data_IF_160759790426
#
_entry.id   IF_160759790426
#
_cell.length_a   1.000
_cell.length_b   1.000
_cell.length_c   1.000
_cell.angle_alpha   90.00
_cell.angle_beta   90.00
_cell.angle_gamma   90.00
#
_symmetry.space_group_name_H-M   'P 1'
#
loop_
_entity.id
_entity.type
_entity.pdbx_description
1 polymer ?
#
# COMPACT_ATOMS: atom_id res chain seq x y z
N UNK A 1 -63.99 -10.71 58.34
CA UNK A 1 -62.86 -9.08 58.48
C UNK A 1 -62.81 -8.21 57.38
N UNK A 2 -63.07 -6.99 57.36
CA UNK A 2 -63.70 -6.11 56.27
C UNK A 2 -63.18 -5.75 55.22
N UNK A 3 -63.36 -4.96 54.29
CA UNK A 3 -62.89 -4.30 53.45
C UNK A 3 -61.27 -3.34 53.65
N UNK A 4 -60.91 -3.11 52.00
CA UNK A 4 -60.69 -1.99 51.59
C UNK A 4 -60.38 -2.11 50.17
N UNK A 5 -61.15 -1.84 48.92
CA UNK A 5 -61.76 -0.33 48.63
C UNK A 5 -60.03 0.37 48.25
N UNK A 6 -59.81 1.12 46.86
CA UNK A 6 -60.80 1.30 45.78
C UNK A 6 -59.59 1.77 44.95
N UNK A 7 -59.88 2.42 43.90
CA UNK A 7 -59.65 3.43 43.17
C UNK A 7 -58.13 3.87 42.38
N UNK A 8 -58.43 3.92 40.85
CA UNK A 8 -57.52 4.52 40.15
C UNK A 8 -56.05 4.52 39.75
N UNK A 9 -56.04 3.68 38.85
CA UNK A 9 -56.03 4.34 37.27
C UNK A 9 -54.78 5.28 36.64
N UNK A 10 -54.13 4.80 36.05
CA UNK A 10 -52.87 5.63 35.33
C UNK A 10 -52.41 4.76 34.27
N UNK A 11 -52.96 4.93 32.85
CA UNK A 11 -52.04 4.80 31.49
C UNK A 11 -50.64 5.78 31.68
N UNK A 12 -49.65 5.01 31.73
CA UNK A 12 -48.60 5.72 31.38
C UNK A 12 -47.73 5.16 30.34
N UNK A 13 -47.60 5.44 29.10
CA UNK A 13 -47.06 5.48 27.65
C UNK A 13 -45.30 5.68 28.51
N UNK A 14 -44.59 5.26 28.53
CA UNK A 14 -43.15 4.97 28.88
C UNK A 14 -42.60 4.35 27.21
N UNK A 15 -42.12 4.97 26.58
CA UNK A 15 -41.46 5.41 25.42
C UNK A 15 -40.02 4.39 25.87
N UNK A 16 -40.20 3.17 25.48
CA UNK A 16 -38.70 2.41 25.40
C UNK A 16 -37.85 3.23 24.72
N UNK A 17 -37.21 4.05 25.28
CA UNK A 17 -35.65 4.97 25.09
C UNK A 17 -35.23 3.44 24.49
N UNK A 18 -34.24 3.05 23.14
CA UNK A 18 -33.16 2.35 23.15
C UNK A 18 -31.99 3.22 23.29
N UNK A 19 -31.73 3.10 24.35
CA UNK A 19 -30.16 3.19 24.60
C UNK A 19 -29.52 2.14 23.75
N UNK A 20 -28.52 2.85 22.81
CA UNK A 20 -27.71 2.07 22.62
C UNK A 20 -26.48 2.33 23.34
N UNK A 21 -26.22 1.64 24.05
CA UNK A 21 -25.25 1.19 25.06
C UNK A 21 -23.83 0.87 23.46
N UNK A 22 -23.18 2.13 23.19
CA UNK A 22 -22.22 1.70 22.78
C UNK A 22 -21.00 0.74 23.62
N UNK A 23 -21.03 -0.29 22.92
CA UNK A 23 -19.71 -1.01 23.69
C UNK A 23 -18.76 -0.30 23.24
N UNK A 24 -17.22 -0.14 23.47
CA UNK A 24 -16.24 0.21 23.20
C UNK A 24 -15.66 -0.90 22.11
N UNK A 25 -16.22 -0.79 21.12
CA UNK A 25 -15.32 -1.64 20.08
C UNK A 25 -13.95 -1.70 20.26
N UNK A 26 -13.69 -2.63 21.13
CA UNK A 26 -12.47 -3.44 21.38
C UNK A 26 -11.62 -3.13 20.43
N UNK A 27 -10.49 -2.33 20.26
CA UNK A 27 -9.62 -2.70 19.14
C UNK A 27 -9.00 -4.08 18.71
N UNK A 28 -9.35 -4.73 18.39
CA UNK A 28 -8.87 -5.87 17.50
C UNK A 28 -7.19 -5.93 17.51
N UNK A 29 -6.84 -6.18 18.22
CA UNK A 29 -4.57 -6.12 17.82
C UNK A 29 -5.43 -6.08 16.45
N UNK A 30 -4.58 -5.16 15.78
CA UNK A 30 -4.17 -5.66 14.07
C UNK A 30 -2.77 -6.92 14.61
N UNK A 31 -3.31 -7.72 13.92
CA UNK A 31 -1.84 -9.24 13.67
C UNK A 31 -0.76 -7.98 13.03
N UNK A 32 0.32 -8.58 13.83
CA UNK A 32 1.17 -7.80 12.58
C UNK A 32 1.83 -8.49 11.88
N UNK A 33 0.70 -7.57 10.75
CA UNK A 33 0.71 -7.69 9.09
C UNK A 33 2.14 -8.32 8.62
N UNK A 34 2.34 -9.25 8.52
CA UNK A 34 3.47 -10.24 7.79
C UNK A 34 3.44 -9.77 6.41
N UNK A 35 3.95 -8.74 6.26
CA UNK A 35 4.53 -8.27 4.49
C UNK A 35 5.03 -9.28 3.80
N UNK A 36 4.51 -8.85 2.22
CA UNK A 36 5.19 -10.72 1.25
C UNK A 36 6.65 -9.43 1.00
N UNK A 37 7.38 -10.84 1.00
CA UNK A 37 8.63 -10.89 0.82
C UNK A 37 8.62 -10.22 -0.03
N UNK A 38 10.12 -8.92 0.37
CA UNK A 38 10.23 -7.70 -0.95
C UNK A 38 10.80 -8.46 -1.89
N UNK A 39 11.20 -9.68 -2.34
CA UNK A 39 11.56 -10.34 -3.42
C UNK A 39 10.93 -10.11 -4.39
N UNK A 40 9.60 -10.60 -3.85
CA UNK A 40 8.33 -10.72 -4.83
C UNK A 40 8.21 -9.49 -5.80
N UNK A 41 8.77 -7.88 -5.31
CA UNK A 41 8.92 -7.03 -6.08
C UNK A 41 9.76 -6.42 -7.10
N UNK A 42 11.02 -7.47 -6.63
CA UNK A 42 12.24 -7.35 -7.49
C UNK A 42 11.84 -8.42 -8.76
N UNK A 43 11.10 -9.55 -8.16
CA UNK A 43 10.66 -10.30 -9.49
C UNK A 43 9.66 -10.22 -10.18
N UNK A 44 8.78 -9.32 -9.52
CA UNK A 44 7.49 -8.47 -10.64
C UNK A 44 8.32 -7.94 -11.62
N UNK A 45 9.15 -6.66 -11.24
CA UNK A 45 9.97 -5.67 -12.16
C UNK A 45 11.23 -6.88 -13.02
N UNK A 46 10.72 -7.86 -13.49
CA UNK A 46 11.59 -8.82 -13.87
C UNK A 46 11.06 -9.41 -15.56
N UNK A 47 10.70 -8.92 -16.60
CA UNK A 47 9.43 -9.28 -17.54
C UNK A 47 9.58 -10.96 -17.86
N UNK A 48 8.47 -11.46 -18.45
CA UNK A 48 8.24 -12.42 -18.72
C UNK A 48 8.20 -13.62 -18.75
N UNK A 49 8.65 -13.55 -17.15
CA UNK A 49 8.51 -15.42 -16.40
C UNK A 49 8.03 -15.70 -16.01
N UNK A 50 7.81 -17.24 -15.57
CA UNK A 50 6.64 -17.41 -14.64
C UNK A 50 6.97 -16.88 -12.72
N UNK A 51 8.35 -17.00 -12.78
CA UNK A 51 8.65 -15.75 -11.68
C UNK A 51 7.65 -14.74 -11.65
N UNK A 52 7.78 -14.04 -12.44
CA UNK A 52 6.98 -12.96 -12.67
C UNK A 52 5.40 -12.81 -12.39
N UNK A 53 4.84 -13.99 -12.85
CA UNK A 53 3.35 -13.84 -12.96
C UNK A 53 3.11 -14.43 -11.33
N UNK A 54 3.97 -15.35 -10.91
CA UNK A 54 3.41 -15.86 -9.51
C UNK A 54 3.63 -15.03 -8.42
N UNK A 55 4.72 -13.96 -8.76
CA UNK A 55 5.09 -12.25 -8.07
C UNK A 55 3.80 -11.88 -7.77
N UNK A 56 3.33 -11.47 -9.17
CA UNK A 56 1.97 -10.76 -9.15
C UNK A 56 0.82 -11.15 -8.60
N UNK A 57 0.78 -12.66 -8.75
CA UNK A 57 -0.61 -13.03 -7.82
C UNK A 57 -0.27 -13.28 -6.18
N UNK A 58 1.30 -13.23 -5.92
CA UNK A 58 0.95 -13.13 -4.00
C UNK A 58 1.24 -11.90 -3.92
N UNK A 59 1.22 -10.50 -4.59
CA UNK A 59 1.33 -9.53 -4.30
C UNK A 59 -0.16 -9.07 -3.91
N UNK A 60 -0.97 -9.33 -5.32
CA UNK A 60 -2.24 -9.23 -5.48
C UNK A 60 -2.74 -9.33 -4.18
N UNK A 61 -2.87 -11.06 -3.57
CA UNK A 61 -3.44 -11.46 -2.89
C UNK A 61 -3.49 -11.05 -1.37
N UNK A 62 -2.16 -10.06 -1.46
CA UNK A 62 -1.48 -8.99 0.42
C UNK A 62 -1.88 -7.56 -0.41
N UNK A 63 -2.68 -7.31 -0.87
CA UNK A 63 -1.83 -5.70 -1.37
C UNK A 63 -2.07 -4.96 -0.33
N UNK A 64 -1.48 -3.74 -0.38
CA UNK A 64 -1.69 -2.47 0.75
C UNK A 64 -1.40 -1.38 -0.41
N UNK A 65 -2.27 -0.59 -0.38
CA UNK A 65 -1.85 1.05 -0.81
C UNK A 65 -0.52 1.13 -0.98
N UNK A 66 0.22 1.20 0.32
CA UNK A 66 1.49 1.64 0.44
C UNK A 66 2.38 1.12 -0.03
N UNK A 67 2.47 -0.48 -1.35
CA UNK A 67 3.18 -0.85 -1.67
C UNK A 67 3.30 0.19 -3.28
N UNK A 68 2.32 0.23 -3.67
CA UNK A 68 2.21 1.43 -4.79
C UNK A 68 3.11 1.99 -5.11
N UNK A 69 4.40 2.60 -3.98
CA UNK A 69 5.28 3.32 -4.45
C UNK A 69 6.24 2.16 -4.57
N UNK A 70 6.29 1.28 -4.53
CA UNK A 70 7.43 0.14 -4.99
C UNK A 70 7.07 0.05 -6.34
N UNK A 71 5.94 -0.57 -6.80
CA UNK A 71 5.54 -0.65 -8.29
C UNK A 71 5.81 0.55 -8.99
N UNK A 72 5.64 1.67 -8.44
CA UNK A 72 5.59 3.10 -9.40
C UNK A 72 7.30 3.15 -9.53
N UNK A 73 8.08 2.48 -8.34
CA UNK A 73 9.80 2.69 -8.95
C UNK A 73 9.91 1.79 -9.73
N UNK A 74 9.76 0.39 -9.70
CA UNK A 74 9.74 -0.45 -11.50
C UNK A 74 8.97 -0.01 -12.58
N UNK A 75 7.90 0.60 -12.33
CA UNK A 75 7.52 1.31 -13.75
C UNK A 75 8.55 2.84 -14.29
N UNK A 76 8.28 3.45 -13.53
CA UNK A 76 9.50 4.37 -13.86
C UNK A 76 10.81 3.73 -14.42
N UNK A 77 11.60 3.14 -13.60
CA UNK A 77 12.70 2.65 -14.34
C UNK A 77 12.39 1.66 -15.78
N UNK A 78 11.12 1.07 -15.97
CA UNK A 78 11.07 0.67 -17.10
C UNK A 78 10.65 1.77 -18.31
N UNK A 79 9.92 3.17 -18.08
CA UNK A 79 9.58 3.37 -18.32
C UNK A 79 9.64 4.07 -20.12
N UNK A 80 8.71 4.15 -20.78
CA UNK A 80 9.18 5.01 -22.56
C UNK A 80 9.61 5.77 -22.56
N UNK A 81 11.07 5.95 -23.82
CA UNK A 81 11.60 5.25 -24.63
C UNK A 81 12.28 3.96 -23.80
N UNK A 82 12.23 2.63 -23.72
CA UNK A 82 13.02 1.85 -23.21
C UNK A 82 12.48 0.01 -23.91
N UNK A 83 13.36 -0.65 -23.71
CA UNK A 83 13.10 -2.01 -24.02
C UNK A 83 12.19 -2.58 -22.94
N UNK A 84 12.21 -2.02 -21.93
CA UNK A 84 10.94 -1.96 -20.42
C UNK A 84 9.69 -2.08 -20.93
N UNK A 85 9.14 -1.27 -22.46
CA UNK A 85 8.15 -0.86 -22.67
C UNK A 85 6.70 -1.70 -22.35
N UNK A 86 6.81 -2.95 -22.54
CA UNK A 86 5.79 -3.89 -22.69
C UNK A 86 5.66 -4.20 -21.03
N UNK A 87 6.42 -4.34 -20.64
CA UNK A 87 6.38 -4.35 -19.14
C UNK A 87 6.22 -3.12 -18.04
N UNK A 88 6.52 -2.18 -18.71
CA UNK A 88 5.58 -0.95 -18.35
C UNK A 88 4.14 -0.98 -17.79
N UNK A 89 3.63 -1.40 -18.99
CA UNK A 89 2.07 -1.53 -19.41
C UNK A 89 1.45 -2.64 -18.38
N UNK A 90 1.97 -3.73 -18.32
CA UNK A 90 1.78 -4.32 -17.13
C UNK A 90 1.57 -3.87 -15.56
N UNK A 91 3.08 -3.39 -15.45
CA UNK A 91 3.29 -2.93 -13.87
C UNK A 91 1.89 -1.68 -13.62
N UNK A 92 1.74 -1.09 -14.80
CA UNK A 92 0.69 0.32 -14.55
C UNK A 92 -1.03 -0.57 -14.47
N UNK A 93 -0.91 -1.76 -15.78
CA UNK A 93 -1.99 -2.58 -15.32
C UNK A 93 -2.72 -3.67 -13.92
N UNK A 94 -1.45 -3.54 -13.34
CA UNK A 94 -1.30 -3.92 -12.36
C UNK A 94 -1.96 -3.01 -10.73
N UNK A 95 -1.28 -1.68 -10.58
CA UNK A 95 -1.71 -0.70 -10.44
C UNK A 95 -2.81 -0.21 -10.48
N UNK A 96 -3.57 0.12 -11.76
CA UNK A 96 -5.13 0.20 -11.82
C UNK A 96 -6.25 -0.90 -11.09
N UNK A 97 -5.59 -2.36 -11.59
CA UNK A 97 -6.10 -3.68 -10.28
C UNK A 97 -6.49 -3.65 -9.19
N UNK A 98 -5.53 -3.04 -8.77
CA UNK A 98 -5.47 -3.15 -7.34
C UNK A 98 -5.51 -2.01 -6.56
N UNK A 99 -5.89 -0.65 -7.10
CA UNK A 99 -6.08 0.71 -6.83
C UNK A 99 -7.37 0.80 -6.79
N UNK A 100 -7.65 0.81 -8.32
CA UNK A 100 -9.01 1.17 -8.83
C UNK A 100 -9.02 2.44 -9.82
N UNK A 101 -7.58 3.24 -9.35
CA UNK A 101 -7.50 4.28 -10.15
C UNK A 101 -7.44 4.06 -11.56
N UNK A 102 -7.38 5.47 -12.28
CA UNK A 102 -7.42 4.83 -13.76
C UNK A 102 -6.44 5.97 -14.37
N UNK A 103 -5.31 6.36 -13.54
CA UNK A 103 -4.09 7.17 -14.20
C UNK A 103 -3.15 6.61 -16.07
N UNK A 104 -3.68 5.17 -15.89
CA UNK A 104 -2.76 4.71 -16.76
C UNK A 104 -0.96 5.09 -16.67
N UNK A 105 -1.17 5.32 -17.89
CA UNK A 105 0.25 5.81 -18.60
C UNK A 105 0.93 7.33 -17.35
N UNK A 106 0.12 8.02 -16.76
CA UNK A 106 0.25 9.11 -15.85
C UNK A 106 1.06 9.01 -15.00
N UNK A 107 2.57 9.01 -14.54
CA UNK A 107 3.93 8.25 -13.47
C UNK A 107 3.41 9.28 -12.64
N UNK A 108 2.99 11.15 -13.00
CA UNK A 108 2.92 11.95 -12.15
C UNK A 108 1.55 11.82 -11.28
N UNK A 109 0.62 11.47 -12.04
CA UNK A 109 -1.00 11.37 -11.28
C UNK A 109 -0.82 10.12 -10.58
N UNK A 110 -0.27 9.09 -10.58
CA UNK A 110 0.14 8.04 -9.81
C UNK A 110 0.69 8.40 -8.25
N UNK A 111 2.08 9.54 -8.38
CA UNK A 111 2.92 10.04 -7.37
C UNK A 111 1.64 10.32 -6.58
N UNK A 112 1.50 11.57 -7.23
CA UNK A 112 0.50 12.30 -6.50
C UNK A 112 -0.34 11.60 -5.94
N UNK A 113 -1.01 10.62 -6.52
CA UNK A 113 -1.72 9.87 -5.37
C UNK A 113 -0.92 9.12 -3.93
N UNK A 114 0.03 8.62 -4.65
CA UNK A 114 1.03 7.78 -3.84
C UNK A 114 0.76 8.59 -2.30
N UNK A 115 1.76 9.81 -2.63
CA UNK A 115 1.70 10.97 -1.70
C UNK A 115 0.67 11.43 -0.90
N UNK A 116 -0.57 11.25 -1.47
CA UNK A 116 -1.73 11.31 -0.49
C UNK A 116 -2.18 10.54 0.60
N UNK A 117 -1.83 9.15 0.37
CA UNK A 117 -1.58 7.98 1.47
C UNK A 117 -0.80 7.84 2.47
N UNK A 118 -1.34 7.15 3.80
CA UNK A 118 -0.69 7.62 4.87
C UNK A 118 0.59 6.72 4.58
N UNK A 119 1.79 7.37 5.56
CA UNK A 119 3.44 6.61 4.92
C UNK A 119 3.50 5.10 5.81
N UNK A 120 2.92 4.35 5.21
CA UNK A 120 3.33 2.89 6.00
C UNK A 120 3.64 1.72 5.00
N UNK A 121 5.30 2.11 4.45
CA UNK A 121 5.76 1.46 3.65
C UNK A 121 6.46 -0.05 3.79
N UNK A 122 6.69 -1.48 3.18
CA UNK A 122 7.26 -2.17 3.35
C UNK A 122 8.62 -1.89 4.08
N UNK A 123 8.70 -2.64 5.31
CA UNK A 123 10.07 -2.34 5.92
C UNK A 123 11.53 -2.43 5.35
N UNK A 124 11.48 -3.38 4.25
CA UNK A 124 12.34 -3.42 3.46
C UNK A 124 12.31 -2.65 1.84
N UNK A 125 11.85 -1.18 1.72
CA UNK A 125 11.79 -0.76 0.95
C UNK A 125 12.62 0.01 1.03
N UNK A 126 13.69 0.49 1.54
CA UNK A 126 14.46 1.13 1.42
C UNK A 126 15.71 0.15 0.47
N UNK A 127 15.86 -1.00 1.12
CA UNK A 127 16.45 -2.20 0.61
C UNK A 127 16.16 -2.70 -0.82
N UNK A 128 14.80 -2.75 -1.06
CA UNK A 128 14.02 -2.56 -2.71
C UNK A 128 15.11 -1.81 -3.28
N UNK A 129 14.87 -0.59 -3.45
CA UNK A 129 15.26 0.73 -3.93
C UNK A 129 16.70 0.60 -3.90
N UNK A 130 17.75 0.22 -3.22
CA UNK A 130 18.99 -0.32 -3.24
C UNK A 130 19.14 -0.95 -4.57
N UNK A 131 18.69 -2.44 -4.29
CA UNK A 131 18.65 -3.44 -5.14
C UNK A 131 18.13 -3.05 -6.69
N UNK A 132 17.18 -2.14 -6.70
CA UNK A 132 16.24 -2.24 -8.16
C UNK A 132 17.00 -0.96 -8.63
N UNK A 133 17.66 0.02 -8.12
CA UNK A 133 18.30 1.32 -8.73
C UNK A 133 19.31 1.06 -9.11
N UNK A 134 20.53 -0.18 -8.57
CA UNK A 134 21.79 -1.12 -8.53
C UNK A 134 21.85 -1.57 -10.24
N UNK A 135 20.85 -1.63 -10.73
CA UNK A 135 20.88 -1.72 -11.72
C UNK A 135 21.11 -0.80 -13.10
N UNK A 136 21.42 0.91 -12.36
CA UNK A 136 21.77 1.65 -13.43
C UNK A 136 23.51 2.16 -12.58
N UNK A 137 23.35 2.03 -11.23
CA UNK A 137 24.77 2.06 -10.91
C UNK A 137 24.86 1.50 -9.38
N UNK A 138 25.78 0.64 -9.37
CA UNK A 138 25.95 -0.34 -8.30
C UNK A 138 26.37 0.17 -7.17
N UNK A 139 26.64 0.89 -6.73
CA UNK A 139 26.38 2.11 -5.58
C UNK A 139 25.34 2.26 -5.02
N UNK A 140 24.53 2.41 -5.46
CA UNK A 140 22.73 2.55 -5.06
C UNK A 140 22.78 1.36 -3.89
N UNK A 141 23.27 -0.12 -4.13
CA UNK A 141 22.96 -1.08 -2.79
C UNK A 141 23.71 -0.48 -1.40
N UNK A 142 24.73 0.26 -1.93
CA UNK A 142 25.44 1.00 -0.57
C UNK A 142 24.82 1.47 0.53
N UNK A 143 24.13 2.96 -0.36
CA UNK A 143 23.40 3.76 0.28
C UNK A 143 22.02 2.95 1.02
N UNK A 144 21.31 2.05 0.51
CA UNK A 144 19.98 1.78 1.27
C UNK A 144 20.22 0.45 1.83
N UNK A 145 21.04 -0.64 2.49
CA UNK A 145 21.05 -1.48 2.99
C UNK A 145 20.05 -1.95 3.98
N UNK A 146 19.47 -2.99 4.30
CA UNK A 146 18.34 -3.56 5.11
C UNK A 146 18.52 -2.56 6.34
N UNK A 147 17.07 -2.38 6.99
CA UNK A 147 17.18 -1.70 7.87
C UNK A 147 17.62 -0.26 7.98
N UNK A 148 17.49 0.54 6.89
CA UNK A 148 18.32 2.21 6.46
C UNK A 148 17.35 2.75 7.10
N UNK A 149 17.29 3.60 8.24
CA UNK A 149 16.15 4.70 8.30
C UNK A 149 16.43 6.36 7.50
N UNK A 150 15.61 6.26 7.03
CA UNK A 150 15.48 7.58 6.51
C UNK A 150 14.21 8.64 7.58
N UNK A 151 15.01 9.63 7.30
CA UNK A 151 13.58 10.91 7.72
C UNK A 151 12.85 11.56 6.53
N UNK A 152 13.14 11.23 5.53
CA UNK A 152 12.37 11.53 4.21
C UNK A 152 11.68 10.50 3.84
N UNK A 153 10.43 10.39 3.40
CA UNK A 153 9.42 9.37 2.97
C UNK A 153 10.59 9.09 1.65
N UNK A 154 11.09 7.73 1.54
CA UNK A 154 11.02 7.24 0.61
C UNK A 154 10.47 6.60 -0.92
N UNK A 155 9.13 7.20 -1.13
CA UNK A 155 8.58 7.20 -2.25
C UNK A 155 8.64 8.64 -2.35
N UNK A 156 8.90 9.39 -1.79
CA UNK A 156 9.40 11.15 -2.42
C UNK A 156 10.48 10.96 -2.77
N UNK A 157 11.65 10.18 -2.44
CA UNK A 157 12.91 10.11 -3.00
C UNK A 157 13.25 9.11 -4.59
N UNK A 158 12.87 10.40 -5.61
CA UNK A 158 13.62 9.84 -7.13
C UNK A 158 14.37 10.17 -7.34
N UNK A 159 14.95 9.47 -8.36
CA UNK A 159 16.14 9.27 -8.96
C UNK A 159 16.07 10.30 -10.39
N UNK A 160 16.35 11.45 -10.39
CA UNK A 160 16.73 12.70 -11.43
C UNK A 160 17.54 12.36 -12.14
N UNK A 161 18.36 11.31 -12.87
CA UNK A 161 18.83 10.72 -14.16
C UNK A 161 19.88 11.16 -14.34
N UNK A 162 20.74 11.99 -13.52
CA UNK A 162 22.00 12.64 -13.59
C UNK A 162 22.87 11.60 -13.50
N UNK A 163 23.87 11.26 -14.96
CA UNK A 163 25.29 11.04 -15.33
C UNK A 163 25.88 11.16 -14.39
N UNK A 164 26.66 10.70 -13.50
CA UNK A 164 27.95 10.97 -12.78
C UNK A 164 29.33 11.22 -13.54
N UNK A 165 29.33 12.90 -13.99
CA UNK A 165 30.43 13.84 -14.47
C UNK A 165 31.39 12.92 -13.37
N UNK A 166 32.15 12.36 -13.89
CA UNK A 166 33.57 12.53 -13.26
C UNK A 166 34.81 13.63 -14.20
#
# INVERSE_FOLDING_TARGET
MPAMQDVLQRALIAGCLVVALAAPVAAQPAAEDEHPDIQLFLDAGVPGGPRSREAFEQLGARWRDAYAGIVWDLAWLLRPPGQGFVHFFTLIGFLQEQTGQRFGGDLAGWQQWIWSLPYDPHPDHGYFKGQWYSRIDPRFAEFFPRGVASRIRLDEIEWGGVGVNG
#
